data_IF_673106946565
#
_entry.id   IF_673106946565
#
_cell.length_a   1.000
_cell.length_b   1.000
_cell.length_c   1.000
_cell.angle_alpha   90.00
_cell.angle_beta   90.00
_cell.angle_gamma   90.00
#
_symmetry.space_group_name_H-M   'P 1'
#
loop_
_entity.id
_entity.type
_entity.pdbx_description
1 polymer ?
2 non-polymer ?
3 non-polymer ?
4 non-polymer ?
5 water ?
#
# COMPACT_ATOMS: atom_id res chain seq x y z
N UNK A 17 -16.54 -13.52 -8.71
CA UNK A 17 -16.24 -12.71 -9.87
C UNK A 17 -17.25 -11.59 -10.03
N UNK A 18 -18.45 -11.80 -9.50
CA UNK A 18 -19.53 -10.82 -9.48
C UNK A 18 -19.22 -9.75 -8.44
N UNK A 19 -18.93 -10.16 -7.18
CA UNK A 19 -18.55 -9.23 -6.09
C UNK A 19 -17.05 -9.05 -6.07
N UNK A 20 -16.60 -7.78 -6.17
CA UNK A 20 -15.17 -7.49 -6.18
C UNK A 20 -14.83 -6.36 -5.20
N UNK A 21 -13.53 -6.26 -4.86
CA UNK A 21 -13.03 -5.19 -4.00
C UNK A 21 -12.10 -4.33 -4.84
N UNK A 22 -12.47 -3.07 -5.03
CA UNK A 22 -11.64 -2.12 -5.75
C UNK A 22 -10.78 -1.32 -4.75
N UNK A 23 -9.47 -1.34 -4.97
CA UNK A 23 -8.47 -0.65 -4.18
C UNK A 23 -8.38 0.81 -4.68
N UNK A 24 -7.99 1.75 -3.80
CA UNK A 24 -7.79 3.16 -4.13
C UNK A 24 -6.54 3.33 -5.01
N UNK A 25 -5.67 2.32 -5.05
CA UNK A 25 -4.41 2.37 -5.80
C UNK A 25 -4.39 1.56 -7.10
N UNK A 26 -5.46 0.81 -7.43
CA UNK A 26 -5.50 0.00 -8.65
C UNK A 26 -5.10 0.78 -9.91
N UNK A 27 -5.81 1.90 -10.19
CA UNK A 27 -5.53 2.73 -11.36
C UNK A 27 -4.18 3.41 -11.32
N UNK A 28 -3.78 3.93 -10.14
CA UNK A 28 -2.47 4.60 -9.90
C UNK A 28 -1.32 3.57 -10.13
N UNK A 29 -1.53 2.32 -9.68
CA UNK A 29 -0.51 1.26 -9.85
C UNK A 29 -0.36 0.91 -11.32
N UNK A 30 -1.49 0.77 -12.04
CA UNK A 30 -1.50 0.49 -13.50
C UNK A 30 -0.71 1.56 -14.26
N UNK A 31 -0.94 2.84 -13.93
CA UNK A 31 -0.23 4.00 -14.52
C UNK A 31 1.28 4.05 -14.17
N UNK A 32 1.64 3.80 -12.91
CA UNK A 32 3.03 3.92 -12.46
C UNK A 32 3.93 2.73 -12.74
N UNK A 33 3.36 1.59 -13.20
CA UNK A 33 4.15 0.38 -13.44
C UNK A 33 5.33 0.64 -14.40
N UNK A 34 5.05 1.19 -15.60
CA UNK A 34 6.06 1.49 -16.63
C UNK A 34 7.24 2.33 -16.11
N UNK A 35 7.00 3.17 -15.08
CA UNK A 35 7.96 4.07 -14.44
C UNK A 35 8.87 3.40 -13.40
N UNK A 36 8.49 2.18 -12.91
CA UNK A 36 9.28 1.46 -11.90
C UNK A 36 10.62 1.02 -12.48
N UNK A 37 11.65 0.86 -11.65
CA UNK A 37 12.92 0.39 -12.22
C UNK A 37 12.71 -1.02 -12.78
N UNK A 38 13.48 -1.36 -13.83
CA UNK A 38 13.35 -2.63 -14.54
C UNK A 38 13.50 -3.87 -13.71
N UNK A 39 14.32 -3.85 -12.65
CA UNK A 39 14.45 -5.06 -11.84
C UNK A 39 13.16 -5.26 -11.03
N UNK A 40 12.59 -4.17 -10.52
CA UNK A 40 11.33 -4.24 -9.78
C UNK A 40 10.19 -4.74 -10.67
N UNK A 41 10.10 -4.26 -11.92
CA UNK A 41 9.08 -4.71 -12.86
C UNK A 41 9.14 -6.24 -13.06
N UNK A 42 10.35 -6.80 -13.27
CA UNK A 42 10.51 -8.26 -13.45
C UNK A 42 10.19 -8.98 -12.14
N UNK A 43 10.65 -8.44 -11.00
CA UNK A 43 10.36 -9.04 -9.67
C UNK A 43 8.85 -9.10 -9.44
N UNK A 44 8.11 -8.01 -9.75
CA UNK A 44 6.64 -8.00 -9.62
C UNK A 44 5.96 -9.04 -10.54
N UNK A 45 6.49 -9.20 -11.80
CA UNK A 45 5.97 -10.18 -12.77
C UNK A 45 6.13 -11.61 -12.23
N UNK A 46 7.32 -11.95 -11.70
CA UNK A 46 7.58 -13.27 -11.08
C UNK A 46 6.63 -13.49 -9.90
N UNK A 47 6.56 -12.50 -9.00
CA UNK A 47 5.68 -12.53 -7.84
C UNK A 47 4.22 -12.81 -8.26
N UNK A 48 3.69 -12.07 -9.27
CA UNK A 48 2.30 -12.20 -9.77
C UNK A 48 2.01 -13.66 -10.17
N UNK A 49 3.00 -14.33 -10.77
CA UNK A 49 2.90 -15.71 -11.21
C UNK A 49 2.81 -16.74 -10.08
N UNK A 50 3.35 -16.42 -8.89
CA UNK A 50 3.39 -17.35 -7.75
C UNK A 50 2.31 -17.16 -6.69
N UNK A 51 1.79 -15.92 -6.54
CA UNK A 51 0.81 -15.61 -5.49
C UNK A 51 -0.38 -16.58 -5.53
N UNK A 52 -0.71 -17.16 -4.36
CA UNK A 52 -1.77 -18.16 -4.17
C UNK A 52 -3.15 -17.55 -4.33
N UNK A 53 -4.13 -18.38 -4.74
CA UNK A 53 -5.52 -17.98 -5.00
C UNK A 53 -6.04 -16.91 -4.04
N UNK A 54 -5.98 -17.17 -2.71
CA UNK A 54 -6.39 -16.22 -1.67
C UNK A 54 -5.82 -14.80 -1.87
N UNK A 55 -4.56 -14.69 -2.31
CA UNK A 55 -3.91 -13.39 -2.54
C UNK A 55 -4.35 -12.64 -3.80
N UNK A 56 -4.46 -13.34 -4.93
CA UNK A 56 -4.83 -12.76 -6.23
C UNK A 56 -6.28 -12.96 -6.68
N UNK A 57 -7.09 -13.76 -5.93
CA UNK A 57 -8.48 -14.07 -6.29
C UNK A 57 -9.26 -12.84 -6.73
N UNK A 58 -9.21 -11.78 -5.89
CA UNK A 58 -9.90 -10.54 -6.14
C UNK A 58 -9.45 -9.84 -7.44
N UNK A 59 -8.12 -9.66 -7.64
CA UNK A 59 -7.59 -9.02 -8.85
C UNK A 59 -7.91 -9.82 -10.12
N UNK A 60 -7.93 -11.16 -9.98
CA UNK A 60 -8.30 -12.09 -11.06
C UNK A 60 -9.80 -11.92 -11.35
N UNK A 61 -10.62 -11.79 -10.28
CA UNK A 61 -12.08 -11.59 -10.38
C UNK A 61 -12.44 -10.27 -11.06
N UNK A 62 -11.59 -9.22 -10.89
CA UNK A 62 -11.78 -7.91 -11.55
C UNK A 62 -11.45 -8.06 -13.05
N UNK A 63 -10.26 -8.60 -13.37
CA UNK A 63 -9.77 -8.82 -14.72
C UNK A 63 -10.80 -9.58 -15.59
N UNK A 64 -11.27 -10.75 -15.09
CA UNK A 64 -12.24 -11.64 -15.75
C UNK A 64 -13.56 -10.91 -15.97
N UNK A 65 -14.07 -10.22 -14.92
CA UNK A 65 -15.30 -9.43 -14.99
C UNK A 65 -15.18 -8.29 -16.00
N UNK A 66 -13.96 -7.76 -16.21
CA UNK A 66 -13.72 -6.69 -17.19
C UNK A 66 -13.50 -7.26 -18.59
N UNK A 67 -12.89 -8.46 -18.70
CA UNK A 67 -12.59 -9.12 -19.97
C UNK A 67 -13.87 -9.75 -20.54
N UNK A 68 -14.71 -8.90 -21.15
CA UNK A 68 -16.00 -9.28 -21.74
C UNK A 68 -15.89 -10.16 -22.99
N UNK A 69 -14.81 -9.98 -23.78
CA UNK A 69 -14.58 -10.75 -25.01
C UNK A 69 -13.82 -12.10 -24.85
N UNK A 70 -13.53 -12.52 -23.60
CA UNK A 70 -12.83 -13.76 -23.21
C UNK A 70 -11.43 -13.97 -23.84
N UNK A 71 -10.82 -12.88 -24.33
CA UNK A 71 -9.51 -12.88 -24.99
C UNK A 71 -8.31 -12.98 -24.04
N UNK A 72 -8.57 -13.06 -22.72
CA UNK A 72 -7.53 -13.10 -21.70
C UNK A 72 -6.65 -11.87 -21.66
N UNK A 73 -7.17 -10.76 -22.22
CA UNK A 73 -6.53 -9.45 -22.33
C UNK A 73 -7.55 -8.32 -22.03
N UNK A 74 -7.09 -7.10 -21.68
CA UNK A 74 -7.97 -5.97 -21.41
C UNK A 74 -7.74 -4.82 -22.35
N UNK A 75 -8.84 -4.29 -22.93
CA UNK A 75 -8.82 -3.14 -23.83
C UNK A 75 -9.12 -1.87 -23.06
N UNK A 76 -8.88 -0.70 -23.71
CA UNK A 76 -9.13 0.63 -23.17
C UNK A 76 -10.61 0.83 -22.83
N UNK A 77 -11.51 0.36 -23.70
CA UNK A 77 -12.96 0.44 -23.53
C UNK A 77 -13.40 -0.42 -22.35
N UNK A 78 -12.87 -1.67 -22.24
CA UNK A 78 -13.16 -2.63 -21.18
C UNK A 78 -12.97 -2.09 -19.76
N UNK A 79 -11.85 -1.40 -19.51
CA UNK A 79 -11.53 -0.78 -18.21
C UNK A 79 -12.47 0.40 -17.88
N UNK A 80 -12.71 1.27 -18.87
CA UNK A 80 -13.61 2.44 -18.77
C UNK A 80 -15.05 1.99 -18.50
N UNK A 81 -15.52 0.97 -19.25
CA UNK A 81 -16.84 0.37 -19.10
C UNK A 81 -17.05 -0.22 -17.68
N UNK A 82 -16.00 -0.83 -17.13
CA UNK A 82 -16.01 -1.39 -15.78
C UNK A 82 -16.21 -0.34 -14.71
N UNK A 83 -15.41 0.75 -14.76
CA UNK A 83 -15.53 1.87 -13.80
C UNK A 83 -16.94 2.46 -13.87
N UNK A 84 -17.52 2.52 -15.08
CA UNK A 84 -18.88 3.00 -15.31
C UNK A 84 -19.88 2.02 -14.69
N UNK A 85 -19.71 0.70 -14.93
CA UNK A 85 -20.56 -0.37 -14.39
C UNK A 85 -20.56 -0.36 -12.85
N UNK A 86 -19.41 -0.01 -12.25
CA UNK A 86 -19.20 0.10 -10.81
C UNK A 86 -19.99 1.32 -10.23
N UNK A 87 -19.87 2.47 -10.90
CA UNK A 87 -20.52 3.72 -10.51
C UNK A 87 -19.95 4.93 -11.21
N UNK A 92 -10.19 12.09 -13.29
CA UNK A 92 -9.15 11.06 -13.44
C UNK A 92 -8.44 11.12 -14.80
N UNK A 93 -7.67 12.20 -15.12
CA UNK A 93 -6.97 12.24 -16.43
C UNK A 93 -5.78 11.28 -16.52
N UNK A 94 -5.30 10.80 -15.34
CA UNK A 94 -4.21 9.83 -15.19
C UNK A 94 -4.66 8.46 -15.74
N UNK A 95 -5.93 8.10 -15.47
CA UNK A 95 -6.57 6.86 -15.95
C UNK A 95 -6.67 6.88 -17.48
N UNK A 96 -7.03 8.04 -18.07
CA UNK A 96 -7.14 8.23 -19.51
C UNK A 96 -5.80 8.07 -20.23
N UNK A 97 -4.69 8.43 -19.56
CA UNK A 97 -3.33 8.30 -20.11
C UNK A 97 -2.91 6.84 -20.27
N UNK A 98 -3.06 6.00 -19.20
CA UNK A 98 -2.73 4.56 -19.25
C UNK A 98 -3.59 3.83 -20.31
N UNK A 99 -4.88 4.26 -20.44
CA UNK A 99 -5.88 3.76 -21.40
C UNK A 99 -5.37 3.90 -22.85
N UNK A 100 -4.69 5.03 -23.16
CA UNK A 100 -4.11 5.30 -24.49
C UNK A 100 -2.83 4.50 -24.73
N UNK A 101 -2.10 4.13 -23.65
CA UNK A 101 -0.86 3.37 -23.72
C UNK A 101 -1.12 1.88 -23.95
N UNK A 109 -3.65 -4.23 -26.01
CA UNK A 109 -4.16 -5.05 -24.90
C UNK A 109 -3.17 -5.16 -23.74
N UNK A 110 -3.66 -5.66 -22.57
CA UNK A 110 -2.89 -5.96 -21.36
C UNK A 110 -3.27 -7.37 -20.91
N UNK A 111 -2.29 -8.31 -20.94
CA UNK A 111 -2.53 -9.70 -20.55
C UNK A 111 -2.70 -9.83 -19.05
N UNK A 112 -3.30 -10.95 -18.61
CA UNK A 112 -3.58 -11.27 -17.21
C UNK A 112 -2.39 -11.08 -16.26
N UNK A 113 -1.21 -11.64 -16.61
CA UNK A 113 0.01 -11.56 -15.78
C UNK A 113 0.50 -10.14 -15.60
N UNK A 114 0.53 -9.37 -16.70
CA UNK A 114 0.98 -7.98 -16.69
C UNK A 114 0.04 -7.06 -15.87
N UNK A 115 -1.29 -7.32 -15.94
CA UNK A 115 -2.31 -6.61 -15.14
C UNK A 115 -2.02 -6.87 -13.65
N UNK A 116 -1.82 -8.16 -13.27
CA UNK A 116 -1.51 -8.58 -11.90
C UNK A 116 -0.25 -7.90 -11.37
N UNK A 117 0.86 -7.96 -12.14
CA UNK A 117 2.16 -7.35 -11.75
C UNK A 117 2.02 -5.86 -11.46
N UNK A 118 1.17 -5.19 -12.25
CA UNK A 118 0.93 -3.74 -12.22
C UNK A 118 -0.13 -3.27 -11.25
N UNK A 119 -0.84 -4.17 -10.53
CA UNK A 119 -1.94 -3.79 -9.63
C UNK A 119 -1.74 -4.27 -8.21
N UNK A 120 -0.92 -5.32 -8.01
CA UNK A 120 -0.65 -5.85 -6.68
C UNK A 120 -0.02 -4.73 -5.83
N UNK A 121 -0.51 -4.57 -4.58
CA UNK A 121 -0.04 -3.57 -3.63
C UNK A 121 1.01 -4.15 -2.69
N UNK A 122 1.76 -3.27 -1.98
CA UNK A 122 2.81 -3.69 -1.04
C UNK A 122 2.35 -4.65 0.03
N UNK A 123 1.10 -4.51 0.52
CA UNK A 123 0.51 -5.37 1.54
C UNK A 123 0.46 -6.82 1.09
N UNK A 124 0.45 -7.04 -0.25
CA UNK A 124 0.45 -8.37 -0.86
C UNK A 124 1.89 -8.83 -1.18
N UNK A 125 2.65 -8.03 -1.92
CA UNK A 125 4.00 -8.44 -2.38
C UNK A 125 5.17 -8.21 -1.43
N UNK A 126 5.04 -7.21 -0.54
CA UNK A 126 6.15 -6.86 0.34
C UNK A 126 6.18 -7.73 1.60
N UNK A 127 6.62 -8.98 1.41
CA UNK A 127 6.74 -10.00 2.44
C UNK A 127 7.99 -10.75 2.11
N UNK A 128 8.75 -11.16 3.13
CA UNK A 128 10.02 -11.86 2.91
C UNK A 128 9.90 -13.09 2.02
N UNK A 129 8.92 -13.97 2.31
CA UNK A 129 8.67 -15.23 1.60
C UNK A 129 8.30 -15.03 0.14
N UNK A 130 7.61 -13.91 -0.16
CA UNK A 130 7.15 -13.56 -1.51
C UNK A 130 8.35 -12.99 -2.31
N UNK A 131 9.05 -11.98 -1.75
CA UNK A 131 10.21 -11.35 -2.41
C UNK A 131 11.43 -12.26 -2.59
N UNK A 132 11.56 -13.30 -1.73
CA UNK A 132 12.64 -14.28 -1.85
C UNK A 132 12.52 -15.07 -3.16
N UNK A 133 11.30 -15.21 -3.71
CA UNK A 133 11.12 -15.94 -4.99
C UNK A 133 11.88 -15.26 -6.17
N UNK A 134 11.59 -13.98 -6.55
CA UNK A 134 12.38 -13.38 -7.62
C UNK A 134 13.84 -13.21 -7.18
N UNK A 135 14.12 -12.83 -5.90
CA UNK A 135 15.50 -12.63 -5.44
C UNK A 135 16.38 -13.88 -5.71
N UNK A 136 15.88 -15.06 -5.32
CA UNK A 136 16.60 -16.32 -5.51
C UNK A 136 16.76 -16.64 -6.99
N UNK A 137 15.75 -16.30 -7.82
CA UNK A 137 15.82 -16.52 -9.28
C UNK A 137 16.94 -15.66 -9.89
N UNK A 138 17.08 -14.40 -9.40
CA UNK A 138 18.10 -13.45 -9.86
C UNK A 138 19.49 -13.83 -9.35
N UNK A 139 19.58 -14.39 -8.13
CA UNK A 139 20.84 -14.77 -7.51
C UNK A 139 21.29 -16.14 -8.02
N UNK A 140 21.75 -16.17 -9.27
CA UNK A 140 22.16 -17.42 -9.93
C UNK A 140 23.13 -18.31 -9.13
N UNK A 141 24.17 -17.73 -8.52
CA UNK A 141 25.16 -18.51 -7.77
C UNK A 141 24.82 -18.77 -6.30
N UNK A 142 23.65 -18.30 -5.85
CA UNK A 142 23.15 -18.49 -4.50
C UNK A 142 23.99 -17.94 -3.37
N UNK A 143 24.85 -16.92 -3.65
CA UNK A 143 25.72 -16.32 -2.63
C UNK A 143 25.06 -15.24 -1.74
N UNK A 144 23.78 -14.95 -2.00
CA UNK A 144 23.01 -13.97 -1.22
C UNK A 144 23.00 -12.57 -1.80
N UNK A 145 23.69 -12.35 -2.93
CA UNK A 145 23.78 -11.04 -3.58
C UNK A 145 23.56 -11.13 -5.09
N UNK A 146 23.01 -10.07 -5.71
CA UNK A 146 22.82 -10.03 -7.17
C UNK A 146 23.97 -9.22 -7.74
N UNK A 147 24.79 -9.84 -8.60
CA UNK A 147 25.96 -9.18 -9.16
C UNK A 147 25.63 -8.53 -10.48
N UNK A 148 26.59 -7.75 -11.02
CA UNK A 148 26.43 -7.14 -12.34
C UNK A 148 26.21 -8.25 -13.40
N UNK A 149 26.98 -9.35 -13.33
CA UNK A 149 26.86 -10.43 -14.34
C UNK A 149 25.49 -11.10 -14.24
N UNK A 150 24.97 -11.27 -13.02
CA UNK A 150 23.61 -11.80 -12.79
C UNK A 150 22.58 -10.80 -13.32
N UNK A 151 22.83 -9.48 -13.17
CA UNK A 151 21.90 -8.47 -13.73
C UNK A 151 21.89 -8.54 -15.25
N UNK A 152 23.07 -8.71 -15.89
CA UNK A 152 23.19 -8.85 -17.35
C UNK A 152 22.41 -10.05 -17.86
N UNK A 153 22.43 -11.17 -17.11
CA UNK A 153 21.68 -12.35 -17.53
C UNK A 153 20.17 -12.16 -17.44
N UNK A 154 19.70 -11.47 -16.38
CA UNK A 154 18.27 -11.16 -16.16
C UNK A 154 17.71 -10.39 -17.34
N UNK A 155 18.42 -9.35 -17.78
CA UNK A 155 17.98 -8.45 -18.83
C UNK A 155 18.21 -8.92 -20.26
N UNK A 156 18.94 -10.03 -20.42
CA UNK A 156 19.23 -10.65 -21.71
C UNK A 156 20.22 -9.86 -22.55
N UNK A 161 26.10 -6.54 -26.52
CA UNK A 161 27.02 -5.66 -27.24
C UNK A 161 26.76 -4.17 -26.97
N UNK A 162 25.48 -3.74 -26.98
CA UNK A 162 25.03 -2.35 -26.77
C UNK A 162 25.54 -1.73 -25.46
N UNK A 163 26.29 -0.59 -25.55
CA UNK A 163 26.80 0.08 -24.34
C UNK A 163 25.72 0.61 -23.39
N UNK A 164 24.51 0.88 -23.91
CA UNK A 164 23.38 1.40 -23.15
C UNK A 164 22.82 0.40 -22.13
N UNK A 165 22.90 -0.91 -22.45
CA UNK A 165 22.50 -2.01 -21.58
C UNK A 165 23.35 -1.97 -20.32
N UNK A 166 24.70 -1.92 -20.50
CA UNK A 166 25.68 -1.89 -19.42
C UNK A 166 25.55 -0.60 -18.63
N UNK A 167 25.19 0.49 -19.31
CA UNK A 167 24.98 1.78 -18.66
C UNK A 167 23.72 1.70 -17.75
N UNK A 168 22.60 1.23 -18.29
CA UNK A 168 21.34 1.13 -17.55
C UNK A 168 21.46 0.20 -16.35
N UNK A 169 22.25 -0.90 -16.49
CA UNK A 169 22.53 -1.86 -15.41
C UNK A 169 23.33 -1.15 -14.31
N UNK A 170 24.32 -0.33 -14.70
CA UNK A 170 25.12 0.46 -13.76
C UNK A 170 24.29 1.50 -13.02
N UNK A 171 23.40 2.23 -13.74
CA UNK A 171 22.52 3.23 -13.13
C UNK A 171 21.53 2.58 -12.14
N UNK A 172 21.06 1.37 -12.47
CA UNK A 172 20.16 0.61 -11.62
C UNK A 172 20.92 0.16 -10.36
N UNK A 173 22.07 -0.48 -10.55
CA UNK A 173 22.93 -0.96 -9.48
C UNK A 173 23.26 0.15 -8.48
N UNK A 174 23.67 1.36 -8.94
CA UNK A 174 24.00 2.50 -8.07
C UNK A 174 22.80 3.08 -7.27
N UNK A 175 21.58 3.01 -7.84
CA UNK A 175 20.36 3.45 -7.17
C UNK A 175 20.01 2.45 -6.02
N UNK A 176 20.17 1.14 -6.26
CA UNK A 176 19.80 0.06 -5.34
C UNK A 176 20.91 -0.35 -4.35
N UNK A 177 22.18 -0.32 -4.80
CA UNK A 177 23.34 -0.70 -4.01
C UNK A 177 23.69 0.32 -2.94
N UNK A 178 22.90 0.33 -1.86
CA UNK A 178 23.06 1.26 -0.75
C UNK A 178 24.43 1.23 -0.05
N UNK A 179 25.04 0.05 0.15
CA UNK A 179 26.35 -0.03 0.81
C UNK A 179 27.58 0.15 -0.10
N UNK A 180 27.36 0.28 -1.42
CA UNK A 180 28.42 0.50 -2.40
C UNK A 180 29.38 -0.66 -2.62
N UNK A 181 28.96 -1.90 -2.30
CA UNK A 181 29.82 -3.08 -2.50
C UNK A 181 29.76 -3.66 -3.92
N UNK A 182 29.02 -3.00 -4.80
CA UNK A 182 28.85 -3.38 -6.19
C UNK A 182 27.79 -4.45 -6.43
N UNK A 183 27.12 -4.95 -5.37
CA UNK A 183 26.12 -6.02 -5.50
C UNK A 183 24.84 -5.72 -4.73
N UNK A 184 23.73 -6.39 -5.07
CA UNK A 184 22.45 -6.18 -4.37
C UNK A 184 22.14 -7.33 -3.42
N UNK A 185 22.19 -7.06 -2.10
CA UNK A 185 21.82 -8.07 -1.11
C UNK A 185 20.29 -8.01 -0.89
N UNK A 186 19.77 -8.88 -0.03
CA UNK A 186 18.34 -8.96 0.21
C UNK A 186 17.77 -7.75 0.93
N UNK A 187 18.55 -7.14 1.83
CA UNK A 187 18.16 -5.92 2.53
C UNK A 187 17.92 -4.82 1.47
N UNK A 188 18.90 -4.63 0.57
CA UNK A 188 18.82 -3.65 -0.51
C UNK A 188 17.67 -3.96 -1.50
N UNK A 189 17.45 -5.26 -1.78
CA UNK A 189 16.36 -5.72 -2.64
C UNK A 189 15.01 -5.38 -2.00
N UNK A 190 14.85 -5.65 -0.68
CA UNK A 190 13.62 -5.33 0.07
C UNK A 190 13.37 -3.83 0.17
N UNK A 191 14.43 -3.05 0.28
CA UNK A 191 14.32 -1.58 0.30
C UNK A 191 13.92 -1.04 -1.07
N UNK A 192 14.46 -1.65 -2.15
CA UNK A 192 14.05 -1.27 -3.50
C UNK A 192 12.54 -1.57 -3.67
N UNK A 193 12.10 -2.73 -3.14
CA UNK A 193 10.72 -3.19 -3.25
C UNK A 193 9.71 -2.31 -2.48
N UNK A 194 10.13 -1.68 -1.37
CA UNK A 194 9.21 -0.84 -0.56
C UNK A 194 9.25 0.64 -0.91
N UNK A 195 10.30 1.07 -1.65
CA UNK A 195 10.51 2.46 -2.07
C UNK A 195 9.33 2.98 -2.93
N UNK A 196 8.98 4.26 -2.76
CA UNK A 196 7.92 4.92 -3.52
C UNK A 196 8.39 6.30 -3.99
N UNK B 17 13.33 23.83 29.56
CA UNK B 17 14.43 23.93 30.51
C UNK B 17 14.09 23.25 31.83
N UNK B 18 15.06 22.56 32.39
CA UNK B 18 14.90 21.75 33.60
C UNK B 18 14.40 20.39 33.19
N UNK B 19 13.33 19.91 33.80
CA UNK B 19 12.75 18.61 33.45
C UNK B 19 11.66 18.84 32.41
N UNK B 20 11.88 18.36 31.19
CA UNK B 20 10.95 18.60 30.07
C UNK B 20 10.53 17.34 29.30
N UNK B 21 9.53 17.49 28.44
CA UNK B 21 9.04 16.41 27.60
C UNK B 21 9.25 16.71 26.11
N UNK B 22 9.93 15.81 25.41
CA UNK B 22 10.14 15.80 23.97
C UNK B 22 9.41 14.52 23.52
N UNK B 23 8.06 14.59 23.45
CA UNK B 23 7.19 13.46 23.12
C UNK B 23 7.40 12.93 21.71
N UNK B 24 7.28 11.62 21.52
CA UNK B 24 7.43 11.05 20.19
C UNK B 24 6.11 11.13 19.44
N UNK B 25 6.11 11.85 18.30
CA UNK B 25 4.97 11.99 17.39
C UNK B 25 4.58 10.61 16.80
N UNK B 26 5.60 9.83 16.37
CA UNK B 26 5.42 8.49 15.80
C UNK B 26 4.69 7.58 16.82
N UNK B 27 5.19 7.50 18.09
CA UNK B 27 4.58 6.65 19.12
C UNK B 27 3.19 7.10 19.55
N UNK B 28 2.97 8.43 19.64
CA UNK B 28 1.67 9.01 19.96
C UNK B 28 0.63 8.50 18.93
N UNK B 29 0.98 8.63 17.63
CA UNK B 29 0.07 8.18 16.56
C UNK B 29 -0.11 6.69 16.59
N UNK B 30 0.98 5.94 16.74
CA UNK B 30 0.94 4.48 16.77
C UNK B 30 -0.04 3.94 17.82
N UNK B 31 0.04 4.51 19.06
CA UNK B 31 -0.85 4.09 20.14
C UNK B 31 -2.30 4.57 19.93
N UNK B 32 -2.50 5.70 19.22
CA UNK B 32 -3.85 6.24 18.94
C UNK B 32 -4.63 5.56 17.81
N UNK B 33 -3.92 5.02 16.78
CA UNK B 33 -4.55 4.39 15.61
C UNK B 33 -5.75 3.49 15.90
N UNK B 34 -5.57 2.45 16.73
CA UNK B 34 -6.61 1.45 17.02
C UNK B 34 -7.95 2.04 17.45
N UNK B 35 -7.90 3.09 18.26
CA UNK B 35 -9.05 3.78 18.83
C UNK B 35 -9.72 4.78 17.89
N UNK B 36 -9.11 5.11 16.73
CA UNK B 36 -9.71 6.04 15.77
C UNK B 36 -10.96 5.39 15.18
N UNK B 37 -11.92 6.18 14.67
CA UNK B 37 -13.10 5.54 14.09
C UNK B 37 -12.68 4.77 12.82
N UNK B 38 -13.53 3.84 12.38
CA UNK B 38 -13.23 2.93 11.30
C UNK B 38 -13.07 3.61 9.95
N UNK B 39 -13.78 4.74 9.73
CA UNK B 39 -13.65 5.48 8.49
C UNK B 39 -12.30 6.20 8.42
N UNK B 40 -11.87 6.80 9.55
CA UNK B 40 -10.59 7.51 9.63
C UNK B 40 -9.42 6.53 9.42
N UNK B 41 -9.50 5.32 9.98
CA UNK B 41 -8.46 4.30 9.84
C UNK B 41 -8.24 3.91 8.39
N UNK B 42 -9.34 3.75 7.62
CA UNK B 42 -9.25 3.40 6.21
C UNK B 42 -8.73 4.58 5.42
N UNK B 43 -9.21 5.80 5.74
CA UNK B 43 -8.75 7.03 5.09
C UNK B 43 -7.23 7.20 5.29
N UNK B 44 -6.72 6.93 6.51
CA UNK B 44 -5.30 7.01 6.84
C UNK B 44 -4.46 5.98 6.10
N UNK B 45 -5.02 4.76 5.88
CA UNK B 45 -4.37 3.69 5.10
C UNK B 45 -4.26 4.10 3.64
N UNK B 46 -5.34 4.66 3.07
CA UNK B 46 -5.33 5.18 1.68
C UNK B 46 -4.27 6.28 1.54
N UNK B 47 -4.25 7.23 2.47
CA UNK B 47 -3.30 8.35 2.48
C UNK B 47 -1.85 7.82 2.53
N UNK B 48 -1.58 6.88 3.44
CA UNK B 48 -0.28 6.25 3.59
C UNK B 48 0.18 5.57 2.30
N UNK B 49 -0.74 4.91 1.57
CA UNK B 49 -0.42 4.25 0.28
C UNK B 49 -0.16 5.26 -0.86
N UNK B 50 -0.68 6.50 -0.74
CA UNK B 50 -0.52 7.55 -1.76
C UNK B 50 0.61 8.53 -1.49
N UNK B 51 1.00 8.75 -0.22
CA UNK B 51 2.09 9.71 0.05
C UNK B 51 3.41 9.19 -0.50
N UNK B 52 4.26 10.09 -1.01
CA UNK B 52 5.57 9.72 -1.56
C UNK B 52 6.56 9.61 -0.40
N UNK B 53 7.73 8.95 -0.64
CA UNK B 53 8.80 8.81 0.36
C UNK B 53 9.30 10.09 0.97
N UNK B 54 9.31 11.21 0.21
CA UNK B 54 9.73 12.53 0.76
C UNK B 54 8.80 12.95 1.92
N UNK B 55 7.50 12.64 1.83
CA UNK B 55 6.52 13.01 2.87
C UNK B 55 6.53 12.11 4.12
N UNK B 56 7.01 10.86 3.99
CA UNK B 56 7.04 9.86 5.07
C UNK B 56 8.46 9.39 5.39
N UNK B 57 9.47 10.13 4.92
CA UNK B 57 10.89 9.82 5.07
C UNK B 57 11.33 9.39 6.48
N UNK B 58 10.92 10.13 7.52
CA UNK B 58 11.28 9.79 8.92
C UNK B 58 10.67 8.45 9.36
N UNK B 59 9.42 8.17 8.96
CA UNK B 59 8.74 6.91 9.30
C UNK B 59 9.33 5.73 8.55
N UNK B 60 9.70 5.95 7.26
CA UNK B 60 10.33 4.90 6.45
C UNK B 60 11.68 4.51 7.06
N UNK B 61 12.53 5.51 7.45
CA UNK B 61 13.87 5.29 8.04
C UNK B 61 13.79 4.50 9.31
N UNK B 62 12.79 4.81 10.16
CA UNK B 62 12.58 4.12 11.42
C UNK B 62 12.16 2.70 11.14
N UNK B 63 11.20 2.48 10.21
CA UNK B 63 10.73 1.12 9.85
C UNK B 63 11.90 0.23 9.40
N UNK B 64 12.74 0.76 8.50
CA UNK B 64 13.92 0.04 7.97
C UNK B 64 14.85 -0.37 9.12
N UNK B 65 15.13 0.56 10.08
CA UNK B 65 16.02 0.30 11.24
C UNK B 65 15.42 -0.82 12.10
N UNK B 66 14.09 -0.81 12.28
CA UNK B 66 13.41 -1.83 13.11
C UNK B 66 13.28 -3.18 12.40
N UNK B 67 13.10 -3.18 11.05
CA UNK B 67 12.92 -4.39 10.26
C UNK B 67 14.25 -5.13 10.03
N UNK B 68 14.84 -5.63 11.12
CA UNK B 68 16.14 -6.33 11.13
C UNK B 68 16.20 -7.57 10.25
N UNK B 69 15.10 -8.33 10.12
CA UNK B 69 15.10 -9.53 9.29
C UNK B 69 14.63 -9.25 7.86
N UNK B 70 14.45 -7.96 7.49
CA UNK B 70 14.01 -7.55 6.15
C UNK B 70 12.76 -8.32 5.70
N UNK B 71 11.77 -8.41 6.58
CA UNK B 71 10.54 -9.15 6.24
C UNK B 71 9.46 -8.27 5.60
N UNK B 72 9.65 -6.95 5.62
CA UNK B 72 8.65 -5.99 5.18
C UNK B 72 7.57 -5.79 6.23
N UNK B 73 7.74 -6.39 7.44
CA UNK B 73 6.80 -6.32 8.55
C UNK B 73 7.58 -6.15 9.86
N UNK B 74 6.92 -5.64 10.91
CA UNK B 74 7.53 -5.51 12.23
C UNK B 74 6.80 -6.39 13.21
N UNK B 75 7.56 -7.17 13.98
CA UNK B 75 7.02 -7.99 15.06
C UNK B 75 7.10 -7.13 16.32
N UNK B 76 6.52 -7.62 17.43
CA UNK B 76 6.58 -6.96 18.73
C UNK B 76 8.01 -6.95 19.25
N UNK B 77 8.77 -8.03 19.03
CA UNK B 77 10.16 -8.14 19.46
C UNK B 77 11.03 -7.11 18.73
N UNK B 78 10.79 -6.89 17.39
CA UNK B 78 11.55 -5.88 16.63
C UNK B 78 11.27 -4.46 17.16
N UNK B 79 10.00 -4.14 17.46
CA UNK B 79 9.58 -2.84 18.03
C UNK B 79 10.19 -2.68 19.44
N UNK B 80 10.10 -3.74 20.26
CA UNK B 80 10.65 -3.74 21.62
C UNK B 80 12.17 -3.57 21.62
N UNK B 81 12.88 -4.33 20.76
CA UNK B 81 14.34 -4.21 20.62
C UNK B 81 14.79 -2.81 20.16
N UNK B 82 13.90 -2.09 19.48
CA UNK B 82 14.13 -0.73 19.00
C UNK B 82 14.02 0.31 20.09
N UNK B 83 13.07 0.12 21.03
CA UNK B 83 12.92 0.98 22.21
C UNK B 83 14.13 0.74 23.16
N UNK B 84 15.03 -0.24 22.80
CA UNK B 84 16.22 -0.63 23.56
C UNK B 84 17.52 -0.25 22.80
N UNK B 85 17.67 -0.73 21.54
CA UNK B 85 18.84 -0.45 20.68
C UNK B 85 18.97 1.02 20.32
N UNK B 86 17.83 1.69 20.04
CA UNK B 86 17.78 3.12 19.73
C UNK B 86 17.40 3.88 20.99
N UNK B 92 5.95 1.86 28.97
CA UNK B 92 4.67 2.46 29.37
C UNK B 92 3.48 1.57 29.01
N UNK B 93 2.32 1.66 29.72
CA UNK B 93 1.19 0.78 29.39
C UNK B 93 0.57 0.96 27.99
N UNK B 94 0.71 2.17 27.41
CA UNK B 94 0.21 2.48 26.07
C UNK B 94 0.96 1.71 24.99
N UNK B 95 2.31 1.71 25.04
CA UNK B 95 3.15 1.02 24.06
C UNK B 95 3.07 -0.50 24.23
N UNK B 96 2.94 -0.99 25.49
CA UNK B 96 2.78 -2.42 25.78
C UNK B 96 1.48 -2.98 25.20
N UNK B 97 0.41 -2.17 25.16
CA UNK B 97 -0.87 -2.58 24.59
C UNK B 97 -0.77 -2.71 23.06
N UNK B 98 0.00 -1.80 22.42
CA UNK B 98 0.27 -1.79 20.97
C UNK B 98 0.95 -3.10 20.59
N UNK B 99 1.97 -3.51 21.38
CA UNK B 99 2.72 -4.76 21.20
C UNK B 99 1.80 -5.98 21.30
N UNK B 100 0.84 -5.96 22.23
CA UNK B 100 -0.10 -7.05 22.41
C UNK B 100 -1.18 -7.05 21.31
N UNK B 101 -1.53 -5.86 20.79
CA UNK B 101 -2.49 -5.72 19.68
C UNK B 101 -1.91 -6.26 18.37
N UNK B 102 -0.60 -6.08 18.15
CA UNK B 102 0.15 -6.58 16.99
C UNK B 102 0.30 -8.12 17.08
N UNK B 103 0.59 -8.64 18.29
CA UNK B 103 0.70 -10.08 18.54
C UNK B 103 -0.61 -10.81 18.25
N UNK B 104 -1.75 -10.16 18.52
CA UNK B 104 -3.11 -10.69 18.35
C UNK B 104 -3.66 -10.67 16.91
N UNK B 105 -3.01 -9.92 15.98
CA UNK B 105 -3.51 -9.88 14.61
C UNK B 105 -3.06 -11.09 13.79
N UNK B 106 -3.74 -11.34 12.66
CA UNK B 106 -3.56 -12.46 11.72
C UNK B 106 -2.17 -13.06 11.57
N UNK B 107 -1.14 -12.20 11.43
CA UNK B 107 0.25 -12.63 11.23
C UNK B 107 1.18 -12.50 12.44
N UNK B 108 0.72 -11.82 13.48
CA UNK B 108 1.54 -11.51 14.65
C UNK B 108 2.53 -10.40 14.30
N UNK B 109 2.23 -9.65 13.22
CA UNK B 109 3.11 -8.60 12.68
C UNK B 109 2.32 -7.39 12.22
N UNK B 110 3.03 -6.26 12.02
CA UNK B 110 2.47 -5.07 11.42
C UNK B 110 3.17 -4.83 10.09
N UNK B 111 2.39 -4.85 9.00
CA UNK B 111 2.95 -4.63 7.67
C UNK B 111 3.39 -3.17 7.50
N UNK B 112 4.40 -2.93 6.64
CA UNK B 112 4.91 -1.61 6.28
C UNK B 112 3.82 -0.56 6.07
N UNK B 113 2.83 -0.87 5.22
CA UNK B 113 1.75 0.05 4.87
C UNK B 113 0.91 0.45 6.09
N UNK B 114 0.54 -0.55 6.91
CA UNK B 114 -0.24 -0.36 8.14
C UNK B 114 0.57 0.42 9.17
N UNK B 115 1.89 0.18 9.22
CA UNK B 115 2.76 0.95 10.13
C UNK B 115 2.72 2.43 9.73
N UNK B 116 2.83 2.73 8.41
CA UNK B 116 2.78 4.12 7.92
C UNK B 116 1.42 4.75 8.24
N UNK B 117 0.33 4.00 8.06
CA UNK B 117 -1.03 4.52 8.31
C UNK B 117 -1.20 4.90 9.75
N UNK B 118 -0.63 4.09 10.65
CA UNK B 118 -0.74 4.26 12.09
C UNK B 118 0.19 5.32 12.66
N UNK B 119 1.23 5.72 11.91
CA UNK B 119 2.24 6.65 12.45
C UNK B 119 2.21 8.02 11.79
N UNK B 120 1.62 8.13 10.59
CA UNK B 120 1.51 9.44 9.91
C UNK B 120 0.81 10.48 10.79
N UNK B 121 1.29 11.71 10.75
CA UNK B 121 0.75 12.78 11.60
C UNK B 121 -0.09 13.77 10.82
N UNK B 122 -1.06 14.42 11.49
CA UNK B 122 -1.93 15.47 10.93
C UNK B 122 -1.11 16.58 10.25
N UNK B 123 0.09 16.91 10.78
CA UNK B 123 0.97 17.94 10.17
C UNK B 123 1.21 17.63 8.71
N UNK B 124 1.29 16.32 8.40
CA UNK B 124 1.50 15.82 7.05
C UNK B 124 0.16 15.61 6.31
N UNK B 125 -0.80 14.93 6.92
CA UNK B 125 -2.01 14.57 6.21
C UNK B 125 -3.16 15.55 6.23
N UNK B 126 -3.31 16.36 7.28
CA UNK B 126 -4.48 17.24 7.38
C UNK B 126 -4.38 18.46 6.45
N UNK B 127 -4.59 18.19 5.18
CA UNK B 127 -4.51 19.19 4.09
C UNK B 127 -5.57 18.75 3.14
N UNK B 128 -6.31 19.71 2.57
CA UNK B 128 -7.39 19.47 1.60
C UNK B 128 -6.96 18.57 0.46
N UNK B 129 -5.79 18.85 -0.17
CA UNK B 129 -5.27 18.05 -1.30
C UNK B 129 -5.02 16.58 -0.91
N UNK B 130 -4.57 16.35 0.32
CA UNK B 130 -4.28 15.01 0.83
C UNK B 130 -5.58 14.27 1.19
N UNK B 131 -6.47 14.89 1.99
CA UNK B 131 -7.74 14.24 2.38
C UNK B 131 -8.72 14.05 1.22
N UNK B 132 -8.54 14.79 0.10
CA UNK B 132 -9.39 14.59 -1.07
C UNK B 132 -9.16 13.22 -1.70
N UNK B 133 -7.94 12.64 -1.52
CA UNK B 133 -7.62 11.31 -2.09
C UNK B 133 -8.60 10.23 -1.57
N UNK B 134 -8.68 9.93 -0.23
CA UNK B 134 -9.68 8.95 0.22
C UNK B 134 -11.12 9.44 0.03
N UNK B 135 -11.41 10.75 0.23
CA UNK B 135 -12.77 11.27 0.07
C UNK B 135 -13.36 11.03 -1.34
N UNK B 136 -12.60 11.34 -2.42
CA UNK B 136 -13.03 11.15 -3.81
C UNK B 136 -13.23 9.67 -4.11
N UNK B 137 -12.38 8.80 -3.50
CA UNK B 137 -12.50 7.36 -3.65
C UNK B 137 -13.79 6.85 -3.03
N UNK B 138 -14.13 7.34 -1.83
CA UNK B 138 -15.35 6.98 -1.11
C UNK B 138 -16.61 7.51 -1.81
N UNK B 139 -16.51 8.73 -2.36
CA UNK B 139 -17.62 9.40 -3.02
C UNK B 139 -17.76 8.87 -4.46
N UNK B 140 -18.34 7.66 -4.59
CA UNK B 140 -18.52 6.93 -5.86
C UNK B 140 -19.15 7.80 -6.97
N UNK B 141 -20.36 8.36 -6.73
CA UNK B 141 -21.09 9.18 -7.69
C UNK B 141 -20.49 10.56 -7.94
N UNK B 142 -19.65 11.02 -7.02
CA UNK B 142 -19.00 12.31 -7.12
C UNK B 142 -19.88 13.51 -6.83
N UNK B 143 -20.90 13.33 -5.98
CA UNK B 143 -21.79 14.44 -5.58
C UNK B 143 -21.27 15.26 -4.38
N UNK B 144 -20.01 15.00 -3.97
CA UNK B 144 -19.37 15.69 -2.85
C UNK B 144 -19.84 15.25 -1.48
N UNK B 145 -20.61 14.17 -1.39
CA UNK B 145 -21.14 13.64 -0.13
C UNK B 145 -21.04 12.12 -0.11
N UNK B 146 -20.71 11.54 1.05
CA UNK B 146 -20.63 10.09 1.19
C UNK B 146 -21.97 9.63 1.76
N UNK B 147 -22.80 8.97 0.92
CA UNK B 147 -24.12 8.45 1.30
C UNK B 147 -23.97 7.24 2.24
N UNK B 148 -25.08 6.76 2.81
CA UNK B 148 -25.08 5.59 3.69
C UNK B 148 -24.64 4.34 2.88
N UNK B 149 -25.12 4.21 1.61
CA UNK B 149 -24.80 3.11 0.69
C UNK B 149 -23.30 3.11 0.37
N UNK B 150 -22.75 4.26 -0.06
CA UNK B 150 -21.32 4.46 -0.37
C UNK B 150 -20.44 4.17 0.87
N UNK B 151 -20.92 4.62 2.04
CA UNK B 151 -20.23 4.43 3.33
C UNK B 151 -20.18 2.94 3.67
N UNK B 152 -21.28 2.21 3.42
CA UNK B 152 -21.33 0.78 3.66
C UNK B 152 -20.39 0.05 2.72
N UNK B 153 -20.29 0.51 1.45
CA UNK B 153 -19.43 -0.11 0.42
C UNK B 153 -17.92 -0.03 0.73
N UNK B 154 -17.52 0.92 1.58
CA UNK B 154 -16.12 1.04 2.04
C UNK B 154 -15.75 -0.20 2.87
N UNK B 155 -16.67 -0.69 3.71
CA UNK B 155 -16.38 -1.78 4.66
C UNK B 155 -16.74 -3.21 4.27
N UNK B 156 -17.74 -3.36 3.42
CA UNK B 156 -18.21 -4.68 2.99
C UNK B 156 -19.25 -4.61 1.90
N UNK B 157 -19.76 -5.77 1.49
CA UNK B 157 -20.78 -5.92 0.44
C UNK B 157 -22.10 -5.30 0.92
N UNK B 158 -22.76 -4.53 0.04
CA UNK B 158 -24.02 -3.84 0.35
C UNK B 158 -25.26 -4.76 0.35
N UNK B 159 -25.07 -6.08 0.14
CA UNK B 159 -26.14 -7.09 0.13
C UNK B 159 -26.37 -7.78 1.49
N UNK B 160 -25.28 -8.19 2.17
CA UNK B 160 -25.32 -8.88 3.47
C UNK B 160 -25.80 -7.97 4.60
N UNK B 162 -26.86 -7.43 8.18
CA UNK B 162 -26.36 -7.73 9.53
C UNK B 162 -26.69 -6.55 10.46
N UNK B 163 -27.37 -6.81 11.62
CA UNK B 163 -27.76 -5.71 12.53
C UNK B 163 -26.59 -5.01 13.21
N UNK B 164 -25.48 -5.73 13.43
CA UNK B 164 -24.23 -5.23 14.01
C UNK B 164 -23.57 -4.21 13.04
N UNK B 165 -23.66 -4.45 11.70
CA UNK B 165 -23.17 -3.54 10.66
C UNK B 165 -24.00 -2.26 10.70
N UNK B 166 -25.34 -2.39 10.80
CA UNK B 166 -26.24 -1.23 10.87
C UNK B 166 -25.98 -0.39 12.11
N UNK B 167 -25.69 -1.04 13.26
CA UNK B 167 -25.41 -0.35 14.53
C UNK B 167 -24.10 0.43 14.40
N UNK B 168 -23.05 -0.20 13.82
CA UNK B 168 -21.75 0.42 13.59
C UNK B 168 -21.86 1.62 12.64
N UNK B 169 -22.66 1.50 11.56
CA UNK B 169 -22.90 2.59 10.60
C UNK B 169 -23.60 3.76 11.32
N UNK B 170 -24.63 3.44 12.16
CA UNK B 170 -25.40 4.45 12.90
C UNK B 170 -24.51 5.20 13.90
N UNK B 171 -23.61 4.46 14.56
CA UNK B 171 -22.67 5.01 15.53
C UNK B 171 -21.63 5.87 14.81
N UNK B 172 -21.17 5.43 13.62
CA UNK B 172 -20.22 6.20 12.81
C UNK B 172 -20.86 7.50 12.32
N UNK B 173 -22.11 7.44 11.82
CA UNK B 173 -22.88 8.60 11.36
C UNK B 173 -23.13 9.64 12.49
N UNK B 174 -23.55 9.18 13.70
CA UNK B 174 -23.74 10.07 14.85
C UNK B 174 -22.49 10.92 15.10
N UNK B 175 -21.30 10.27 15.11
CA UNK B 175 -20.01 10.88 15.34
C UNK B 175 -19.53 11.82 14.21
N UNK B 176 -19.78 11.49 12.94
CA UNK B 176 -19.24 12.25 11.80
C UNK B 176 -20.24 13.17 11.07
N UNK B 177 -21.49 12.72 10.91
CA UNK B 177 -22.51 13.47 10.20
C UNK B 177 -23.07 14.53 11.15
N UNK B 178 -22.28 15.60 11.35
CA UNK B 178 -22.57 16.74 12.22
C UNK B 178 -23.91 17.41 11.94
N UNK B 179 -24.25 17.60 10.65
CA UNK B 179 -25.51 18.25 10.25
C UNK B 179 -26.75 17.33 10.22
N UNK B 180 -26.56 16.05 10.58
CA UNK B 180 -27.62 15.05 10.63
C UNK B 180 -28.43 14.81 9.38
N UNK B 181 -27.84 15.02 8.20
CA UNK B 181 -28.52 14.81 6.91
C UNK B 181 -28.29 13.38 6.33
N UNK B 182 -27.75 12.50 7.18
CA UNK B 182 -27.46 11.09 6.85
C UNK B 182 -26.35 10.85 5.83
N UNK B 183 -25.53 11.87 5.51
CA UNK B 183 -24.42 11.80 4.53
C UNK B 183 -23.18 12.53 5.07
N UNK B 184 -21.98 12.25 4.50
CA UNK B 184 -20.72 12.90 4.95
C UNK B 184 -20.16 13.81 3.89
N UNK B 185 -20.22 15.14 4.13
CA UNK B 185 -19.64 16.09 3.19
C UNK B 185 -18.12 16.26 3.46
N UNK B 186 -17.42 17.05 2.63
CA UNK B 186 -15.97 17.23 2.75
C UNK B 186 -15.54 17.96 4.00
N UNK B 187 -16.33 18.98 4.42
CA UNK B 187 -16.03 19.72 5.63
C UNK B 187 -16.15 18.82 6.84
N UNK B 188 -17.18 17.93 6.87
CA UNK B 188 -17.36 16.97 7.97
C UNK B 188 -16.20 15.94 7.98
N UNK B 189 -15.76 15.55 6.78
CA UNK B 189 -14.65 14.60 6.60
C UNK B 189 -13.35 15.19 7.14
N UNK B 190 -13.05 16.49 6.88
CA UNK B 190 -11.85 17.20 7.36
C UNK B 190 -11.84 17.31 8.86
N UNK B 191 -13.00 17.65 9.46
CA UNK B 191 -13.14 17.78 10.90
C UNK B 191 -12.92 16.45 11.60
N UNK B 192 -13.44 15.34 11.02
CA UNK B 192 -13.26 14.00 11.60
C UNK B 192 -11.79 13.58 11.50
N UNK B 193 -11.16 13.87 10.38
CA UNK B 193 -9.74 13.54 10.16
C UNK B 193 -8.84 14.28 11.20
N UNK B 194 -9.25 15.48 11.64
CA UNK B 194 -8.45 16.25 12.60
C UNK B 194 -8.59 15.74 14.02
N UNK B 195 -9.77 15.25 14.38
CA UNK B 195 -10.09 14.84 15.75
C UNK B 195 -9.46 13.54 16.17
N UNK B 196 -9.07 13.48 17.46
CA UNK B 196 -8.41 12.39 18.19
C UNK B 196 -6.97 12.20 17.74
#
# INVERSE_FOLDING_TARGET
MHHHHHHSSGRENLYFQGHVELSSTLLKNLKNFKKENELKKIALTIIAKHLCDVEINNLRNIFIALDVDNSGTLSSQEILDGLKKIGYQKIPPDIHQVLRDIDSNASGQIHYTDFLAATIDKQTYLKKEVCLIPFKFFDIDGNGKISVEELKRIFGRDDIENPLIDKAIDSLLQEVDLNGDGEIDFHEFMLMMSKKK
MHHHHHHSSGRENLYFQGHVELSSTLLKNLKNFKKENELKKIALTIIAKHLCDVEINNLRNIFIALDVDNSGTLSSQEILDGLKKIGYQKIPPDIHQVLRDIDSNASGQIHYTDFLAATIDKQTYLKKEVCLIPFKFFDIDGNGKISVEELKRIFGRDDIENPLIDKAIDSLLQEVDLNGDGEIDFHEFMLMMSKKK
#
